data_IF_169227153470
#
_entry.id   IF_169227153470
#
_cell.length_a   1.000
_cell.length_b   1.000
_cell.length_c   1.000
_cell.angle_alpha   90.00
_cell.angle_beta   90.00
_cell.angle_gamma   90.00
#
_symmetry.space_group_name_H-M   'P 1'
#
loop_
_entity.id
_entity.type
_entity.pdbx_description
1 polymer ?
#
# COMPACT_ATOMS: atom_id res chain seq x y z
N UNK A 1 19.13 14.39 -18.40
CA UNK A 1 18.30 15.32 -17.54
C UNK A 1 17.06 16.18 -17.97
N UNK A 2 15.60 16.04 -17.06
CA UNK A 2 15.06 16.81 -17.54
C UNK A 2 15.41 18.29 -17.01
N UNK A 3 15.85 19.10 -17.77
CA UNK A 3 16.47 20.75 -17.22
C UNK A 3 14.94 21.64 -17.34
N UNK A 4 13.80 21.27 -17.10
CA UNK A 4 12.64 22.00 -16.76
C UNK A 4 12.45 22.58 -14.96
N UNK A 5 12.21 23.41 -15.22
CA UNK A 5 11.92 24.58 -13.76
C UNK A 5 10.92 23.00 -13.02
N UNK A 6 11.28 22.36 -12.10
CA UNK A 6 10.57 21.42 -10.70
C UNK A 6 8.78 22.60 -10.77
N UNK A 7 7.92 21.22 -11.86
CA UNK A 7 6.79 21.98 -11.35
C UNK A 7 6.45 21.94 -9.85
N UNK A 8 5.28 23.41 -9.53
CA UNK A 8 5.09 23.12 -7.95
C UNK A 8 4.36 22.07 -7.45
N UNK A 9 4.84 21.05 -6.98
CA UNK A 9 4.47 19.93 -6.42
C UNK A 9 3.80 20.13 -5.25
N UNK A 10 2.63 20.49 -5.16
CA UNK A 10 1.59 20.73 -3.82
C UNK A 10 1.40 19.50 -4.14
N UNK A 11 1.64 18.03 -4.06
CA UNK A 11 0.95 16.89 -3.02
C UNK A 11 0.47 16.97 -2.03
N UNK A 12 -0.71 17.61 -1.49
CA UNK A 12 -1.92 16.95 -0.89
C UNK A 12 -2.80 16.01 -0.70
N UNK A 13 -2.52 14.78 -0.12
CA UNK A 13 -3.06 13.68 -0.01
C UNK A 13 -4.31 13.63 1.06
N UNK A 14 -5.53 13.99 0.57
CA UNK A 14 -6.88 13.86 2.10
C UNK A 14 -7.03 12.95 1.89
N UNK A 15 -7.30 12.38 2.88
CA UNK A 15 -8.12 11.05 2.85
C UNK A 15 -9.48 11.37 3.22
N UNK A 16 -10.37 10.46 2.43
CA UNK A 16 -11.65 10.70 2.25
C UNK A 16 -12.46 9.45 2.54
N UNK A 17 -11.94 8.16 2.82
CA UNK A 17 -12.50 7.04 3.72
C UNK A 17 -11.43 5.99 3.34
N UNK A 18 -11.90 5.12 3.70
CA UNK A 18 -11.15 3.95 4.11
C UNK A 18 -12.36 2.73 4.28
N UNK A 19 -11.32 1.47 3.80
CA UNK A 19 -12.34 0.11 3.90
C UNK A 19 -11.24 -0.86 4.80
N UNK A 20 -11.50 -2.30 5.60
CA UNK A 20 -11.22 -3.62 5.60
C UNK A 20 -10.96 -4.15 4.65
N UNK A 21 -10.43 -5.16 3.93
CA UNK A 21 -10.18 -6.60 3.80
C UNK A 21 -9.59 -8.14 3.87
N UNK A 22 -10.17 -9.13 3.46
CA UNK A 22 -9.65 -10.19 3.64
C UNK A 22 -9.28 -11.24 2.43
N UNK A 23 -8.32 -10.45 1.51
CA UNK A 23 -7.80 -11.38 0.35
C UNK A 23 -8.33 -10.31 -0.74
N UNK A 24 -7.64 -9.87 -1.92
CA UNK A 24 -8.48 -8.99 -2.45
C UNK A 24 -9.12 -9.05 -3.91
N UNK A 25 -9.80 -10.39 -3.92
CA UNK A 25 -10.33 -10.83 -4.97
C UNK A 25 -12.01 -11.70 -4.68
N UNK A 26 -11.79 -11.50 -3.43
CA UNK A 26 -13.25 -11.61 -2.55
C UNK A 26 -14.03 -10.63 -2.72
N UNK A 27 -15.08 -10.57 -3.12
CA UNK A 27 -15.73 -9.36 -2.37
C UNK A 27 -17.22 -9.52 -1.16
N UNK A 28 -17.25 -10.73 -0.52
CA UNK A 28 -17.99 -10.42 0.38
C UNK A 28 -16.72 -10.48 1.49
N UNK A 29 -15.36 -10.58 1.49
CA UNK A 29 -14.37 -10.24 2.61
C UNK A 29 -14.34 -8.64 2.93
N UNK A 30 -15.56 -7.69 1.95
CA UNK A 30 -14.74 -6.14 2.05
C UNK A 30 -15.54 -5.68 2.85
N UNK A 31 -14.89 -5.06 3.57
CA UNK A 31 -15.84 -3.81 4.87
C UNK A 31 -15.38 -2.17 4.69
N UNK A 32 -16.34 -1.65 5.08
CA UNK A 32 -16.50 -0.36 5.26
C UNK A 32 -16.13 0.26 6.61
N UNK A 33 -15.15 0.09 7.27
CA UNK A 33 -14.94 0.14 8.67
C UNK A 33 -13.29 -0.16 8.74
N UNK A 34 -12.61 0.50 10.07
CA UNK A 34 -11.37 0.09 10.54
C UNK A 34 -10.95 -0.82 11.05
N UNK A 35 -11.74 -2.42 10.83
CA UNK A 35 -11.66 -3.35 11.69
C UNK A 35 -10.04 -3.90 11.61
N UNK A 36 -8.87 -3.85 10.31
CA UNK A 36 -7.89 -4.30 10.21
C UNK A 36 -6.67 -3.08 10.67
N UNK A 37 -7.26 -2.06 10.71
CA UNK A 37 -6.07 -0.91 10.99
C UNK A 37 -5.51 -1.20 12.22
N UNK A 38 -4.09 -1.17 12.35
CA UNK A 38 -3.29 -1.28 13.58
C UNK A 38 -2.57 -0.22 13.67
N UNK A 39 -2.37 -0.44 15.17
CA UNK A 39 -1.89 0.91 15.78
C UNK A 39 -0.41 0.39 15.82
N UNK A 40 0.57 1.44 16.34
CA UNK A 40 2.08 1.00 16.45
C UNK A 40 2.01 1.09 17.37
N UNK A 41 2.90 0.05 18.00
CA UNK A 41 3.38 -0.79 19.70
C UNK A 41 4.11 0.11 20.40
N UNK A 42 4.87 0.86 20.32
CA UNK A 42 6.10 1.82 20.90
C UNK A 42 6.30 2.90 20.88
N UNK A 43 6.77 3.21 21.75
CA UNK A 43 7.70 4.77 21.48
C UNK A 43 8.84 4.41 20.62
N UNK A 44 8.90 5.36 19.79
CA UNK A 44 10.36 4.94 18.56
C UNK A 44 11.57 4.71 19.77
N UNK A 45 11.69 4.94 20.75
CA UNK A 45 12.60 5.39 21.94
C UNK A 45 12.81 3.57 22.34
N UNK A 46 11.84 2.99 22.69
CA UNK A 46 11.36 1.79 23.44
C UNK A 46 11.60 0.36 22.73
N UNK A 47 11.66 0.50 21.54
CA UNK A 47 12.29 -0.77 20.63
C UNK A 47 13.32 -1.60 21.02
N UNK A 48 13.25 -2.84 22.13
CA UNK A 48 14.20 -3.50 21.82
C UNK A 48 14.59 -4.35 20.07
N UNK A 49 15.46 -3.85 19.54
CA UNK A 49 15.38 -4.00 18.31
C UNK A 49 16.55 -5.83 17.79
N UNK A 50 16.39 -6.54 19.17
CA UNK A 50 16.46 -7.89 18.72
C UNK A 50 15.40 -8.64 18.38
N UNK A 51 15.04 -8.34 17.48
CA UNK A 51 13.43 -9.03 16.70
C UNK A 51 13.89 -10.28 15.83
N UNK A 52 13.80 -11.58 16.32
CA UNK A 52 13.44 -12.83 15.37
C UNK A 52 12.77 -12.54 14.35
N UNK A 53 12.85 -12.69 13.12
CA UNK A 53 12.03 -12.44 12.09
C UNK A 53 11.58 -13.77 11.36
N UNK A 54 12.11 -15.00 12.22
CA UNK A 54 12.41 -16.51 11.64
C UNK A 54 11.23 -17.08 12.61
N UNK A 55 10.46 -16.74 13.70
CA UNK A 55 9.55 -17.10 14.81
C UNK A 55 8.44 -17.29 14.24
N UNK A 56 8.70 -18.79 13.38
CA UNK A 56 6.68 -19.32 12.71
C UNK A 56 6.79 -19.58 11.52
N UNK A 57 8.05 -18.93 10.95
CA UNK A 57 8.10 -19.38 9.12
C UNK A 57 7.47 -20.58 8.59
N UNK A 58 7.83 -21.41 9.32
CA UNK A 58 7.17 -22.86 8.67
C UNK A 58 5.52 -22.63 8.45
N UNK A 59 4.94 -22.15 9.23
CA UNK A 59 3.41 -21.95 9.30
C UNK A 59 2.75 -21.25 8.12
N UNK A 60 3.92 -20.26 7.39
CA UNK A 60 3.36 -19.15 7.06
C UNK A 60 3.33 -19.49 5.15
N UNK A 61 1.99 -19.31 4.50
CA UNK A 61 1.38 -19.62 4.00
C UNK A 61 1.01 -18.15 2.51
N UNK A 62 1.63 -17.96 1.95
CA UNK A 62 1.73 -17.22 1.14
C UNK A 62 0.72 -17.32 -0.06
N UNK A 63 -0.75 -16.18 -0.27
CA UNK A 63 -1.69 -16.42 -0.88
C UNK A 63 -1.06 -15.09 -1.70
N UNK A 64 -0.80 -15.11 -3.08
CA UNK A 64 -0.48 -14.63 -3.72
C UNK A 64 -1.17 -12.80 -3.92
N UNK A 65 -0.53 -11.39 -4.08
CA UNK A 65 -1.53 -10.32 -3.96
C UNK A 65 -1.88 -10.08 -5.46
N UNK A 66 -3.36 -9.86 -5.25
CA UNK A 66 -3.86 -9.73 -6.26
C UNK A 66 -3.73 -8.01 -6.31
N UNK A 67 -3.32 -7.30 -8.10
CA UNK A 67 -2.66 -6.32 -8.25
C UNK A 67 -4.15 -5.41 -8.59
N UNK A 68 -5.71 -6.55 -8.54
CA UNK A 68 -6.67 -5.63 -9.23
C UNK A 68 -7.00 -4.44 -8.41
N UNK A 69 -7.58 -3.44 -9.19
CA UNK A 69 -8.43 -2.46 -8.60
C UNK A 69 -10.05 -2.45 -8.12
N UNK A 70 -10.79 -3.86 -8.05
CA UNK A 70 -11.93 -3.96 -7.94
C UNK A 70 -12.54 -3.86 -6.37
N UNK A 71 -11.84 -3.90 -5.22
CA UNK A 71 -11.94 -3.25 -3.92
C UNK A 71 -11.55 -1.87 -3.66
N UNK A 72 -11.38 -1.20 -5.04
CA UNK A 72 -11.00 0.43 -5.03
C UNK A 72 -12.23 0.80 -6.11
N UNK A 73 -12.86 -0.04 -6.87
CA UNK A 73 -14.26 0.26 -7.67
C UNK A 73 -15.17 0.00 -6.62
N UNK A 74 -15.12 -0.87 -6.04
CA UNK A 74 -16.44 -1.84 -4.93
C UNK A 74 -16.78 -0.21 -4.00
N UNK A 75 -15.54 0.23 -3.27
CA UNK A 75 -15.44 1.52 -2.74
C UNK A 75 -16.12 2.54 -3.42
N UNK A 76 -15.48 2.82 -4.76
CA UNK A 76 -15.94 3.90 -5.80
C UNK A 76 -17.79 3.87 -5.53
N UNK A 77 -18.20 2.92 -6.06
CA UNK A 77 -19.20 2.77 -6.10
C UNK A 77 -20.60 3.18 -5.16
N UNK A 78 -20.14 2.72 -3.86
CA UNK A 78 -20.58 3.45 -2.63
C UNK A 78 -20.44 4.33 -2.55
N UNK A 79 -19.81 5.02 -2.14
CA UNK A 79 -19.61 6.33 -2.34
C UNK A 79 -19.85 7.46 -3.89
N UNK A 80 -20.61 6.52 -4.43
CA UNK A 80 -21.23 7.66 -6.13
C UNK A 80 -21.80 8.90 -5.72
N UNK A 81 -22.36 9.06 -4.75
CA UNK A 81 -22.70 10.57 -4.77
C UNK A 81 -21.67 11.41 -4.35
N UNK A 82 -20.47 11.32 -3.66
CA UNK A 82 -20.13 11.91 -3.59
C UNK A 82 -18.43 12.18 -4.64
N UNK A 83 -18.55 11.09 -5.46
CA UNK A 83 -17.47 10.58 -6.06
C UNK A 83 -17.72 10.84 -7.67
N UNK A 84 -19.05 11.11 -8.25
CA UNK A 84 -19.49 11.51 -9.33
C UNK A 84 -20.83 12.43 -9.12
N UNK A 85 -20.30 13.61 -9.58
CA UNK A 85 -21.42 14.74 -9.57
C UNK A 85 -21.88 15.30 -11.02
N UNK A 86 -23.12 15.76 -11.00
CA UNK A 86 -23.04 16.19 -12.34
C UNK A 86 -22.90 15.39 -13.76
N UNK A 87 -23.10 14.14 -13.63
CA UNK A 87 -22.29 13.66 -14.54
C UNK A 87 -21.13 13.35 -15.15
N UNK A 88 -20.19 13.53 -13.59
CA UNK A 88 -18.82 13.55 -14.16
C UNK A 88 -17.92 12.87 -12.87
N UNK A 89 -17.12 12.20 -13.46
CA UNK A 89 -16.17 12.11 -12.04
C UNK A 89 -15.78 13.25 -11.38
N UNK A 90 -15.45 13.04 -9.92
CA UNK A 90 -14.71 14.39 -8.91
C UNK A 90 -13.08 14.25 -9.42
N UNK A 91 -12.49 13.27 -9.82
CA UNK A 91 -11.44 12.85 -10.46
C UNK A 91 -10.87 12.80 -11.90
N UNK A 92 -9.89 12.86 -12.62
CA UNK A 92 -9.31 12.67 -13.73
C UNK A 92 -8.70 11.17 -13.84
N UNK A 93 -7.66 10.51 -12.55
CA UNK A 93 -7.31 9.28 -12.36
C UNK A 93 -7.68 8.59 -11.08
N UNK A 94 -7.97 7.44 -11.86
CA UNK A 94 -8.16 5.93 -10.09
C UNK A 94 -7.50 5.35 -10.11
N UNK A 95 -6.74 5.06 -9.40
CA UNK A 95 -5.95 3.55 -9.14
C UNK A 95 -5.93 3.25 -7.68
N UNK A 96 -4.99 1.96 -7.63
CA UNK A 96 -4.17 1.75 -6.79
C UNK A 96 -2.72 2.79 -6.27
N UNK A 97 -1.99 3.27 -5.45
CA UNK A 97 -0.98 3.55 -5.23
C UNK A 97 -0.14 2.99 -6.26
N UNK A 98 0.10 0.92 -5.99
CA UNK A 98 0.94 1.09 -6.68
C UNK A 98 1.25 0.72 -8.33
N UNK A 99 -0.29 1.55 -9.04
CA UNK A 99 -0.23 1.82 -10.45
C UNK A 99 0.20 3.39 -10.66
N UNK A 100 0.51 4.31 -9.67
CA UNK A 100 1.12 5.71 -9.64
C UNK A 100 2.59 5.73 -9.51
N UNK A 101 2.84 4.54 -8.65
CA UNK A 101 4.40 4.20 -8.19
C UNK A 101 5.07 4.05 -9.11
N UNK A 102 4.32 2.97 -9.99
CA UNK A 102 5.14 2.73 -11.33
C UNK A 102 5.34 3.67 -12.19
N UNK A 103 4.08 4.49 -12.79
CA UNK A 103 4.70 6.18 -13.50
C UNK A 103 5.72 6.81 -12.64
N UNK A 104 5.72 7.06 -11.76
CA UNK A 104 6.33 7.71 -10.97
C UNK A 104 8.32 7.40 -10.68
N UNK A 105 8.30 6.21 -10.76
CA UNK A 105 9.10 5.65 -10.59
C UNK A 105 10.18 4.95 -11.70
N UNK A 106 9.48 5.35 -13.32
CA UNK A 106 9.63 4.98 -14.36
C UNK A 106 10.75 5.41 -14.56
N UNK A 107 10.92 6.76 -14.71
CA UNK A 107 12.26 7.63 -14.43
C UNK A 107 13.48 6.64 -14.26
N UNK A 108 13.72 6.11 -13.00
CA UNK A 108 14.34 5.74 -12.53
C UNK A 108 14.71 4.43 -12.55
N UNK A 109 13.82 3.47 -12.99
CA UNK A 109 13.51 1.92 -13.50
C UNK A 109 14.39 1.52 -14.56
N UNK A 110 15.56 0.45 -14.28
CA UNK A 110 16.21 0.21 -15.29
C UNK A 110 15.94 -1.60 -15.22
N UNK A 111 15.58 -1.83 -14.37
CA UNK A 111 15.69 -3.44 -13.98
C UNK A 111 14.61 -4.52 -14.52
N UNK A 112 13.07 -3.65 -13.72
CA UNK A 112 11.96 -4.57 -13.72
C UNK A 112 11.08 -3.69 -14.87
N UNK A 113 10.42 -4.42 -15.44
CA UNK A 113 9.23 -4.50 -16.48
C UNK A 113 7.97 -4.47 -15.64
N UNK A 114 6.85 -3.78 -16.32
CA UNK A 114 5.76 -3.37 -15.48
C UNK A 114 4.68 -3.02 -17.06
N UNK A 115 4.08 -3.57 -16.25
CA UNK A 115 2.43 -2.87 -17.23
C UNK A 115 1.32 -2.54 -16.75
N UNK A 116 0.79 -1.85 -17.43
CA UNK A 116 -0.30 -0.70 -16.96
C UNK A 116 -1.66 -1.22 -17.82
N UNK A 117 -2.42 -1.41 -17.46
CA UNK A 117 -3.80 -1.79 -18.32
C UNK A 117 -4.49 -0.22 -17.94
N UNK A 118 -5.13 0.76 -18.56
CA UNK A 118 -5.80 2.08 -18.75
C UNK A 118 -7.08 1.82 -19.37
N UNK A 119 -7.76 2.29 -18.91
CA UNK A 119 -9.76 2.28 -19.09
C UNK A 119 -9.97 3.89 -19.50
N UNK A 120 -10.43 4.04 -20.17
CA UNK A 120 -11.25 5.67 -20.31
C UNK A 120 -12.93 5.31 -20.29
N UNK A 121 -12.85 5.75 -18.75
CA UNK A 121 -14.46 5.37 -18.73
C UNK A 121 -15.30 6.98 -18.24
N UNK A 122 -16.52 7.47 -19.25
CA UNK A 122 -16.70 9.19 -18.74
C UNK A 122 -16.04 10.12 -18.49
N UNK A 123 -14.98 10.46 -19.17
CA UNK A 123 -13.97 11.18 -18.93
C UNK A 123 -12.81 11.03 -17.98
N UNK A 124 -12.50 9.81 -16.79
CA UNK A 124 -11.68 9.28 -16.37
C UNK A 124 -10.78 8.53 -16.62
N UNK A 125 -10.03 8.20 -16.27
CA UNK A 125 -8.94 7.04 -16.53
C UNK A 125 -8.56 6.23 -15.61
N UNK A 126 -9.15 4.23 -15.58
CA UNK A 126 -8.99 3.94 -14.57
C UNK A 126 -7.56 3.02 -14.76
N UNK A 127 -6.74 3.04 -13.86
CA UNK A 127 -5.72 2.68 -14.08
C UNK A 127 -5.22 1.21 -13.19
N UNK A 128 -4.81 0.06 -13.51
CA UNK A 128 -4.71 -1.17 -12.98
C UNK A 128 -3.22 -2.09 -13.62
N UNK A 129 -2.48 -2.25 -12.54
CA UNK A 129 -1.26 -3.06 -12.69
C UNK A 129 -1.45 -4.03 -13.13
N UNK A 130 -0.76 -4.54 -13.99
CA UNK A 130 -0.95 -5.79 -14.35
C UNK A 130 0.59 -7.11 -14.24
N UNK A 131 0.33 -7.91 -13.95
CA UNK A 131 1.86 -8.70 -14.00
C UNK A 131 2.27 -9.12 -14.95
N UNK A 132 3.30 -9.33 -15.44
CA UNK A 132 3.94 -9.38 -16.72
C UNK A 132 4.64 -10.50 -16.77
N UNK A 133 4.93 -11.40 -17.68
CA UNK A 133 5.62 -12.34 -17.82
C UNK A 133 6.52 -12.97 -17.11
N UNK A 134 7.54 -11.61 -17.47
CA UNK A 134 8.93 -11.63 -16.21
C UNK A 134 8.69 -11.70 -14.69
N UNK A 135 7.43 -11.45 -14.61
CA UNK A 135 7.24 -10.87 -13.10
C UNK A 135 6.93 -12.39 -12.63
N UNK A 136 5.96 -13.31 -13.41
CA UNK A 136 5.64 -14.33 -13.53
C UNK A 136 6.21 -15.49 -13.37
N UNK A 137 7.21 -15.53 -14.29
CA UNK A 137 8.30 -16.27 -14.34
C UNK A 137 9.35 -16.03 -13.09
N UNK A 138 9.72 -14.89 -12.48
CA UNK A 138 10.15 -14.84 -11.07
C UNK A 138 9.66 -15.49 -10.40
N UNK A 139 8.40 -15.15 -9.95
CA UNK A 139 7.14 -15.72 -8.89
C UNK A 139 7.81 -17.41 -9.06
N UNK A 140 7.45 -17.64 -10.05
CA UNK A 140 7.47 -18.96 -10.44
C UNK A 140 9.24 -19.94 -10.04
N UNK A 141 9.51 -19.23 -10.02
CA UNK A 141 11.52 -20.10 -10.07
C UNK A 141 11.42 -18.96 -8.70
N UNK A 142 10.85 -18.21 -7.43
CA UNK A 142 11.28 -17.87 -6.52
C UNK A 142 11.92 -18.92 -5.44
N UNK A 143 13.35 -18.64 -5.22
CA UNK A 143 13.64 -19.67 -4.20
C UNK A 143 13.60 -18.93 -2.72
N UNK A 144 13.56 -20.70 -1.92
CA UNK A 144 13.24 -20.26 -0.60
C UNK A 144 13.55 -19.25 0.27
N UNK A 145 14.89 -18.54 0.14
CA UNK A 145 15.32 -17.71 0.76
C UNK A 145 14.61 -16.41 0.56
N UNK A 146 14.19 -15.86 -0.79
CA UNK A 146 13.22 -14.99 -1.21
C UNK A 146 11.94 -15.11 -0.25
N UNK A 147 11.72 -16.03 -0.78
CA UNK A 147 10.58 -16.45 -0.03
C UNK A 147 10.39 -16.09 1.48
N UNK A 148 11.30 -16.05 2.45
CA UNK A 148 11.72 -15.86 3.50
C UNK A 148 11.91 -14.53 3.64
N UNK A 149 12.18 -13.38 2.88
CA UNK A 149 12.27 -12.03 3.17
C UNK A 149 10.54 -11.57 2.93
N UNK A 150 9.52 -12.20 2.39
CA UNK A 150 8.44 -11.58 2.39
C UNK A 150 7.54 -12.14 3.76
N UNK A 151 7.97 -13.03 4.40
CA UNK A 151 7.88 -13.50 5.71
C UNK A 151 8.07 -12.47 6.85
N UNK A 152 9.39 -12.07 6.42
CA UNK A 152 10.12 -11.56 7.75
C UNK A 152 9.27 -9.98 8.05
N UNK A 153 8.93 -9.56 6.21
CA UNK A 153 8.23 -8.24 6.33
C UNK A 153 6.85 -8.09 7.33
N UNK A 154 5.83 -9.43 6.78
CA UNK A 154 4.98 -9.47 7.93
C UNK A 154 5.38 -9.25 9.32
N UNK A 155 6.22 -10.60 9.49
CA UNK A 155 6.40 -10.57 11.11
C UNK A 155 7.08 -9.64 11.68
N UNK A 156 7.99 -8.65 10.96
CA UNK A 156 8.31 -7.20 11.87
C UNK A 156 6.78 -5.81 11.98
N UNK A 157 5.89 -6.34 11.21
CA UNK A 157 4.68 -5.63 11.15
C UNK A 157 3.94 -6.19 12.53
N UNK A 158 3.88 -7.77 12.61
CA UNK A 158 3.57 -8.09 13.65
C UNK A 158 4.09 -7.86 15.11
N UNK A 159 5.29 -7.89 15.22
CA UNK A 159 6.31 -7.31 16.45
C UNK A 159 5.95 -5.53 16.51
N UNK A 160 5.82 -5.19 15.53
CA UNK A 160 5.48 -3.69 15.57
C UNK A 160 4.15 -2.79 15.90
N UNK A 161 3.50 -3.81 15.31
CA UNK A 161 1.65 -3.30 15.54
C UNK A 161 0.80 -4.12 16.68
N UNK A 162 -0.12 -3.32 17.19
CA UNK A 162 -1.15 -3.72 17.23
C UNK A 162 -2.65 -3.73 17.06
N UNK A 163 -3.37 -4.81 17.11
CA UNK A 163 -4.79 -4.50 16.84
C UNK A 163 -5.94 -4.72 18.05
N UNK A 164 -5.96 -3.16 18.25
CA UNK A 164 -6.92 -3.50 20.01
C UNK A 164 -8.54 -4.14 19.11
N UNK A 165 -8.89 -4.08 18.08
CA UNK A 165 -9.51 -4.86 17.77
C UNK A 165 -10.10 -6.69 18.11
N UNK A 166 -8.58 -7.55 18.06
CA UNK A 166 -8.07 -8.48 17.97
C UNK A 166 -6.95 -9.01 18.60
N UNK A 167 -7.41 -10.35 19.19
CA UNK A 167 -5.68 -10.74 20.00
C UNK A 167 -5.07 -11.66 19.05
N UNK A 168 -5.51 -11.56 18.24
CA UNK A 168 -5.30 -12.67 16.52
C UNK A 168 -3.88 -12.47 16.44
N UNK A 169 -3.33 -13.49 15.49
CA UNK A 169 -2.10 -13.36 14.84
C UNK A 169 -1.96 -12.76 13.94
N UNK A 170 -0.88 -12.24 13.14
CA UNK A 170 -1.36 -11.54 12.03
C UNK A 170 -1.48 -12.57 10.86
N UNK A 171 -2.54 -11.96 10.10
CA UNK A 171 -2.91 -12.85 9.23
C UNK A 171 -2.80 -11.76 8.06
N UNK A 172 -1.68 -12.04 6.87
CA UNK A 172 -1.25 -10.86 6.11
C UNK A 172 -2.40 -10.60 4.96
N UNK A 173 -3.30 -11.42 4.24
CA UNK A 173 -4.39 -11.33 4.26
C UNK A 173 -5.36 -10.34 4.03
N UNK A 174 -5.00 -9.97 5.38
CA UNK A 174 -6.29 -8.88 6.05
C UNK A 174 -5.44 -7.99 6.03
N UNK A 175 -5.93 -6.81 5.33
CA UNK A 175 -5.46 -5.73 5.11
C UNK A 175 -6.48 -4.14 4.98
N UNK A 176 -5.88 -2.98 5.77
CA UNK A 176 -6.55 -1.58 5.72
C UNK A 176 -6.10 -1.38 4.97
N UNK A 177 -6.73 -0.70 3.85
CA UNK A 177 -6.62 0.38 2.28
C UNK A 177 -7.59 1.60 3.09
N UNK A 178 -6.38 2.75 2.55
CA UNK A 178 -7.05 4.27 3.18
C UNK A 178 -7.33 4.69 1.57
N UNK A 179 -8.27 5.63 0.68
CA UNK A 179 -8.90 5.87 0.49
C UNK A 179 -8.10 7.64 0.12
N UNK A 180 -7.84 7.77 -0.62
CA UNK A 180 -7.16 9.59 -0.93
C UNK A 180 -7.76 10.20 -2.34
N UNK A 181 -7.83 11.78 -2.33
CA UNK A 181 -7.71 12.44 -3.23
C UNK A 181 -6.85 13.28 -3.23
N UNK A 182 -5.69 13.65 -4.14
CA UNK A 182 -4.82 14.52 -4.55
C UNK A 182 -4.96 14.91 -5.99
N UNK A 183 -3.84 15.93 -6.30
CA UNK A 183 -3.98 16.75 -7.43
C UNK A 183 -2.06 16.31 -7.40
N UNK A 184 -1.60 15.98 -9.09
CA UNK A 184 -0.59 16.18 -9.71
C UNK A 184 -0.65 16.98 -10.82
N UNK A 185 0.24 18.17 -10.07
CA UNK A 185 -0.10 19.38 -11.77
C UNK A 185 -1.60 19.98 -11.59
N UNK A 186 -2.39 19.51 -12.93
CA UNK A 186 -3.87 20.18 -12.96
C UNK A 186 -4.84 18.66 -13.48
N UNK A 187 -4.23 17.75 -12.50
CA UNK A 187 -4.82 15.93 -12.39
C UNK A 187 -5.26 15.73 -11.16
N UNK A 188 -6.63 15.32 -10.91
CA UNK A 188 -7.48 15.13 -9.82
C UNK A 188 -6.82 14.05 -10.03
N UNK A 189 -6.32 13.26 -8.75
CA UNK A 189 -6.52 11.82 -8.50
C UNK A 189 -7.07 11.26 -6.94
N UNK A 190 -8.15 9.97 -7.72
CA UNK A 190 -8.86 9.20 -6.58
C UNK A 190 -7.39 8.15 -6.31
N UNK A 191 -7.01 7.55 -5.55
CA UNK A 191 -5.99 6.37 -5.13
C UNK A 191 -6.27 5.93 -3.69
N UNK A 192 -5.95 4.37 -4.07
CA UNK A 192 -6.08 3.82 -2.36
C UNK A 192 -4.74 3.13 -2.39
N UNK A 193 -4.44 2.95 -0.74
CA UNK A 193 -3.25 2.57 -0.52
C UNK A 193 -3.33 1.48 0.62
N UNK A 194 -2.47 0.47 0.85
CA UNK A 194 -2.69 -0.18 2.29
C UNK A 194 -1.57 0.58 3.12
N UNK A 195 -2.39 0.87 4.12
CA UNK A 195 -1.68 1.25 5.18
C UNK A 195 -1.70 0.38 6.37
N UNK A 196 -0.12 0.44 6.65
CA UNK A 196 0.62 -0.70 7.60
C UNK A 196 0.48 -0.82 8.75
N UNK A 197 0.00 1.01 9.83
CA UNK A 197 -0.53 0.88 10.83
C UNK A 197 -0.38 2.39 11.21
N UNK A 198 -1.00 3.21 12.02
CA UNK A 198 -0.70 4.49 12.43
C UNK A 198 0.08 4.67 14.10
N UNK A 199 0.22 5.99 14.20
CA UNK A 199 0.64 6.29 15.27
C UNK A 199 -0.94 7.03 15.44
N UNK A 200 -1.17 6.88 17.01
CA UNK A 200 -2.47 7.61 17.74
C UNK A 200 -2.09 8.17 18.35
N UNK A 201 -2.51 9.64 17.92
CA UNK A 201 -1.74 10.77 18.54
C UNK A 201 -3.10 11.62 19.39
N UNK A 202 -4.58 11.21 18.73
CA UNK A 202 -5.56 11.57 18.96
C UNK A 202 -6.97 10.79 18.66
N UNK A 203 -7.86 10.81 18.96
CA UNK A 203 -8.82 10.06 17.80
C UNK A 203 -9.72 10.83 16.99
N UNK A 204 -9.25 12.03 16.40
CA UNK A 204 -9.64 12.67 14.92
C UNK A 204 -7.95 12.90 14.53
N UNK A 205 -7.10 12.30 14.94
CA UNK A 205 -5.52 12.55 14.20
C UNK A 205 -4.67 11.54 14.25
N UNK A 206 -4.62 10.78 13.30
CA UNK A 206 -3.59 9.66 12.87
C UNK A 206 -3.08 9.87 12.20
N UNK A 207 -1.39 9.57 11.95
CA UNK A 207 -0.79 9.55 11.09
C UNK A 207 -0.05 8.09 10.96
N UNK A 208 -0.36 8.10 9.50
CA UNK A 208 0.25 6.56 9.02
C UNK A 208 1.84 6.34 8.52
N UNK A 209 2.38 5.53 8.72
CA UNK A 209 3.18 4.61 9.19
C UNK A 209 3.28 3.23 8.15
N UNK A 210 4.44 3.88 7.35
CA UNK A 210 4.72 2.60 6.62
C UNK A 210 5.80 1.63 7.06
N UNK A 211 6.06 0.66 7.29
CA UNK A 211 7.13 -0.26 7.70
C UNK A 211 7.68 -0.87 6.41
N UNK A 212 8.85 -1.26 7.21
CA UNK A 212 9.82 -1.99 5.57
C UNK A 212 10.89 -3.11 6.82
N UNK A 213 11.37 -4.16 6.27
CA UNK A 213 12.30 -4.29 6.56
C UNK A 213 13.30 -4.27 5.19
N UNK A 214 14.64 -4.11 5.47
CA UNK A 214 15.41 -4.31 4.30
C UNK A 214 17.49 -4.75 4.89
N UNK A 215 17.75 -5.70 3.85
CA UNK A 215 19.12 -5.96 4.42
C UNK A 215 20.38 -4.85 4.86
N UNK A 216 20.34 -5.03 6.08
CA UNK A 216 21.69 -3.79 6.54
C UNK A 216 22.96 -4.69 7.09
N UNK A 217 24.28 -4.21 6.69
CA UNK A 217 24.93 -4.90 8.08
C UNK A 217 24.14 -3.22 9.40
N UNK A 218 25.28 -3.54 9.90
CA UNK A 218 25.01 -2.73 11.51
C UNK A 218 24.55 -1.23 12.13
N UNK A 219 23.47 -0.41 12.20
CA UNK A 219 23.67 0.80 12.72
C UNK A 219 24.71 1.14 12.47
N UNK A 220 26.09 0.82 12.53
CA UNK A 220 27.33 1.82 12.80
C UNK A 220 27.43 1.94 11.34
N UNK A 221 27.62 0.85 10.05
CA UNK A 221 27.74 0.91 8.73
C UNK A 221 26.79 1.79 7.95
N UNK A 222 25.46 2.40 8.67
CA UNK A 222 24.78 3.48 7.76
C UNK A 222 25.47 4.64 8.77
N UNK A 223 26.69 5.07 8.22
CA UNK A 223 27.46 6.68 8.17
C UNK A 223 26.80 7.75 7.58
N UNK A 224 25.91 7.77 8.74
CA UNK A 224 25.14 9.30 8.17
C UNK A 224 25.98 10.54 8.33
N UNK A 225 27.05 10.66 7.79
CA UNK A 225 27.86 11.67 8.02
C UNK A 225 27.09 12.69 8.14
N UNK A 226 27.20 12.92 9.68
CA UNK A 226 26.81 14.62 9.39
C UNK A 226 27.46 15.97 8.95
#
# INVERSE_FOLDING_TARGET
MLNHPTPSFEFRANEIGCFSLIGRTDDKKRFEDKRYLRVYKYPLEALNVNLDLKVGESDFTFEGQSKSIDAMLWWTLRHKNDIFKNNQFTFDFLSARGGIRLIMFSIFETRDDWLLAVIKFRNAYFLCECVTDTQLKVEQNMTPEVRSFRYYGHKFEEYVTKNDATTEKLNPSKQFIAVFQSTIGSYRLLYSAEIDCVVERSPSMSEHIELKVCAGKSIDDLAFKQ
#
